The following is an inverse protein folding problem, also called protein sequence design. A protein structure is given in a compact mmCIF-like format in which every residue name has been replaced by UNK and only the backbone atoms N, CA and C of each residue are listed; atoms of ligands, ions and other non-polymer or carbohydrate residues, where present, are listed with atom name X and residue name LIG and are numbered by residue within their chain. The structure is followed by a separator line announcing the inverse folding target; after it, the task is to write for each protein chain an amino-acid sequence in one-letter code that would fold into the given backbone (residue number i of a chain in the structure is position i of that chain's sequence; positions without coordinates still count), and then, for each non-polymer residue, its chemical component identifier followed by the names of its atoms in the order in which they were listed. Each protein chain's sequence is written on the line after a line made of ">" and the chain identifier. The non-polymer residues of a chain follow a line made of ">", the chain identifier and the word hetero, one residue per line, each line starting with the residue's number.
data_IF_701056093938
#
_entry.id   IF_701056093938
#
_cell.length_a   1.000
_cell.length_b   1.000
_cell.length_c   1.000
_cell.angle_alpha   90.00
_cell.angle_beta   90.00
_cell.angle_gamma   90.00
#
_symmetry.space_group_name_H-M   'P 1'
#
loop_
_entity.id
_entity.type
_entity.pdbx_description
1 polymer ?
#
# COMPACT_ATOMS: atom_id res chain seq x y z
N UNK A 1 -10.12 -24.67 6.74
CA UNK A 1 -9.74 -23.15 6.00
C UNK A 1 -8.92 -23.81 4.90
N UNK A 2 -9.34 -23.08 3.97
CA UNK A 2 -8.09 -23.54 2.41
C UNK A 2 -7.39 -21.77 2.59
N UNK A 3 -6.25 -21.99 2.93
CA UNK A 3 -5.46 -20.86 2.61
C UNK A 3 -5.61 -20.51 0.85
N UNK A 4 -5.31 -19.47 0.52
CA UNK A 4 -5.05 -18.54 -0.90
C UNK A 4 -3.26 -19.14 -1.51
N UNK A 5 -3.60 -20.07 -2.68
CA UNK A 5 -2.24 -19.85 -2.99
C UNK A 5 -1.81 -19.23 -3.91
N UNK A 6 -0.40 -18.41 -3.33
CA UNK A 6 0.10 -17.35 -4.24
C UNK A 6 1.13 -17.71 -4.53
N UNK A 7 1.52 -17.24 -6.00
CA UNK A 7 2.31 -18.00 -7.24
C UNK A 7 4.12 -16.92 -6.08
N UNK A 8 5.12 -17.94 -6.51
CA UNK A 8 6.11 -16.98 -6.33
C UNK A 8 6.51 -16.01 -7.21
N UNK A 9 7.28 -15.46 -6.81
CA UNK A 9 7.12 -13.81 -7.71
C UNK A 9 5.88 -13.37 -7.94
N UNK A 10 5.08 -13.54 -7.24
CA UNK A 10 3.94 -12.47 -6.71
C UNK A 10 4.00 -11.10 -6.13
N UNK A 11 4.37 -9.96 -6.82
CA UNK A 11 4.64 -8.82 -6.40
C UNK A 11 3.48 -7.82 -5.35
N UNK A 12 2.31 -7.59 -5.65
CA UNK A 12 1.12 -7.54 -4.92
C UNK A 12 0.19 -8.33 -5.52
N UNK A 13 -0.65 -8.52 -3.89
CA UNK A 13 -2.08 -9.59 -4.29
C UNK A 13 -2.93 -8.92 -3.31
N UNK A 14 -4.19 -9.15 -3.73
CA UNK A 14 -5.69 -8.51 -3.44
C UNK A 14 -6.46 -9.45 -3.31
N UNK A 15 -6.68 -9.24 -1.94
CA UNK A 15 -7.98 -10.08 -1.03
C UNK A 15 -8.84 -9.68 -0.36
N UNK A 16 -10.18 -9.73 -0.71
CA UNK A 16 -11.17 -9.11 0.83
C UNK A 16 -10.83 -7.44 0.60
N UNK A 17 -10.02 -6.74 -0.21
CA UNK A 17 -10.03 -5.85 0.64
C UNK A 17 -9.02 -5.04 1.09
N UNK A 18 -7.96 -6.30 1.30
CA UNK A 18 -6.48 -6.10 1.60
C UNK A 18 -5.45 -6.00 0.40
N UNK A 19 -5.08 -5.05 -0.04
CA UNK A 19 -4.10 -5.24 -0.80
C UNK A 19 -2.50 -5.56 0.47
N UNK A 20 -1.59 -6.79 -0.45
CA UNK A 20 -0.28 -7.24 0.31
C UNK A 20 0.26 -6.80 -0.69
N UNK A 21 1.32 -6.60 0.00
CA UNK A 21 3.11 -6.28 -0.92
C UNK A 21 4.49 -7.23 -0.23
N UNK A 22 5.03 -7.70 -0.94
CA UNK A 22 6.09 -8.88 -0.44
C UNK A 22 7.30 -8.27 -1.32
N UNK A 23 8.42 -8.51 -0.46
CA UNK A 23 9.67 -8.07 -1.71
C UNK A 23 10.01 -9.01 -1.19
N UNK A 24 10.59 -9.56 -2.86
CA UNK A 24 11.34 -10.84 -3.05
C UNK A 24 12.60 -10.24 -2.56
N UNK A 25 13.29 -11.18 -1.65
CA UNK A 25 15.51 -11.27 -1.35
C UNK A 25 15.75 -11.87 -2.54
N UNK A 26 16.52 -11.42 -3.41
CA UNK A 26 16.99 -12.29 -4.68
C UNK A 26 18.40 -12.59 -3.87
N UNK A 27 18.99 -12.45 -2.52
CA UNK A 27 19.91 -13.41 -1.58
C UNK A 27 19.76 -14.00 -0.82
N UNK A 28 19.43 -15.37 -1.74
CA UNK A 28 19.91 -16.44 -1.26
C UNK A 28 20.29 -17.32 -2.48
N UNK A 29 21.10 -17.20 -2.79
CA UNK A 29 22.19 -17.87 -3.99
C UNK A 29 21.11 -19.13 -5.03
N UNK A 30 21.08 -18.41 -5.51
CA UNK A 30 20.24 -18.95 -7.27
C UNK A 30 21.36 -18.69 -8.39
N UNK A 31 22.15 -19.89 -8.41
CA UNK A 31 23.08 -19.82 -9.66
C UNK A 31 21.89 -19.49 -10.39
N UNK A 32 21.71 -18.37 -10.82
CA UNK A 32 21.06 -18.22 -12.55
C UNK A 32 21.71 -18.78 -13.53
N UNK A 33 20.89 -19.93 -14.17
CA UNK A 33 21.78 -20.08 -15.33
C UNK A 33 21.40 -18.86 -16.53
N UNK A 34 22.06 -18.11 -17.32
CA UNK A 34 22.18 -17.23 -18.24
C UNK A 34 21.42 -17.82 -19.34
N UNK A 35 20.22 -17.42 -19.35
CA UNK A 35 18.74 -17.15 -20.43
C UNK A 35 17.37 -17.17 -19.67
N UNK A 36 17.06 -15.45 -19.26
CA UNK A 36 15.93 -15.02 -19.62
C UNK A 36 16.06 -13.63 -18.81
N UNK A 37 15.29 -12.75 -19.24
CA UNK A 37 14.86 -11.32 -19.09
C UNK A 37 15.19 -11.03 -17.70
N UNK A 38 16.12 -10.77 -17.00
CA UNK A 38 15.85 -10.88 -15.33
C UNK A 38 14.86 -9.56 -15.40
N UNK A 39 13.90 -9.47 -14.44
CA UNK A 39 13.12 -8.59 -13.75
C UNK A 39 13.97 -7.51 -13.59
N UNK A 40 14.42 -6.35 -13.86
CA UNK A 40 15.19 -5.06 -13.21
C UNK A 40 15.18 -4.94 -11.87
N UNK A 41 15.91 -5.38 -11.29
CA UNK A 41 15.65 -5.00 -9.05
C UNK A 41 15.01 -3.37 -9.21
N UNK A 42 13.68 -2.93 -8.36
CA UNK A 42 12.97 -1.87 -8.39
C UNK A 42 14.04 -1.02 -7.42
N UNK A 43 15.10 -1.42 -7.19
CA UNK A 43 16.26 -0.48 -6.53
C UNK A 43 17.47 -0.55 -7.43
N UNK A 44 17.78 -1.02 -8.54
CA UNK A 44 18.64 -0.77 -9.34
C UNK A 44 19.51 0.59 -9.10
N UNK A 45 20.07 0.76 -8.34
CA UNK A 45 21.21 1.77 -7.97
C UNK A 45 21.86 2.20 -8.95
N UNK A 46 21.13 3.70 -9.89
CA UNK A 46 21.21 4.10 -11.14
C UNK A 46 22.43 5.51 -10.03
N UNK A 47 23.79 5.33 -10.12
CA UNK A 47 24.60 5.41 -9.65
C UNK A 47 24.80 7.37 -10.28
N UNK A 48 24.18 8.01 -9.93
CA UNK A 48 24.16 9.51 -9.99
C UNK A 48 22.40 9.78 -10.24
N UNK A 49 21.44 9.17 -9.49
CA UNK A 49 19.95 9.94 -9.72
C UNK A 49 19.36 10.40 -7.94
N UNK A 50 20.02 9.44 -7.49
CA UNK A 50 19.78 10.02 -5.52
C UNK A 50 18.40 9.48 -5.40
N UNK A 51 17.51 8.85 -5.75
CA UNK A 51 16.68 8.53 -5.26
C UNK A 51 16.79 7.24 -4.18
N UNK A 52 16.31 7.70 -2.94
CA UNK A 52 16.41 6.84 -1.50
C UNK A 52 15.17 5.88 -1.56
N UNK A 53 14.39 5.79 -2.45
CA UNK A 53 13.15 5.52 -2.05
C UNK A 53 12.31 5.19 -3.37
N UNK A 54 11.57 4.16 -3.68
CA UNK A 54 10.63 3.65 -4.59
C UNK A 54 8.72 3.27 -4.15
N UNK A 55 8.38 3.61 -4.77
CA UNK A 55 7.07 3.29 -4.57
C UNK A 55 6.52 2.30 -5.67
N UNK A 56 5.56 1.05 -5.17
CA UNK A 56 4.78 -0.12 -5.82
C UNK A 56 3.44 0.13 -5.16
N UNK A 57 2.39 0.32 -6.03
CA UNK A 57 1.26 0.61 -5.36
C UNK A 57 1.36 1.68 -4.86
N UNK A 58 0.66 1.44 -3.28
CA UNK A 58 0.52 2.12 -2.02
C UNK A 58 1.89 2.31 -1.47
N UNK A 59 2.80 1.56 -1.63
CA UNK A 59 3.78 1.15 -0.60
C UNK A 59 5.12 1.76 -0.99
N UNK A 60 5.57 2.10 0.07
CA UNK A 60 7.18 3.38 -0.24
C UNK A 60 7.84 2.03 0.64
N UNK A 61 9.24 2.19 -0.40
CA UNK A 61 9.96 0.85 0.71
C UNK A 61 11.62 1.69 0.02
N UNK A 62 12.46 1.79 1.03
CA UNK A 62 13.81 3.00 1.07
C UNK A 62 14.66 1.34 0.16
N UNK A 63 15.34 2.70 -1.10
CA UNK A 63 16.40 1.51 -1.49
C UNK A 63 17.70 1.44 -0.55
N UNK A 64 17.71 2.22 0.29
CA UNK A 64 18.69 2.18 1.11
C UNK A 64 18.80 1.21 2.38
N UNK A 65 18.16 1.30 2.72
CA UNK A 65 17.75 -0.08 4.24
C UNK A 65 17.08 -1.40 3.64
N UNK A 66 16.78 -1.48 2.53
CA UNK A 66 15.93 -2.68 1.96
C UNK A 66 14.40 -2.63 2.41
N UNK A 67 14.23 -2.00 3.20
CA UNK A 67 13.14 -2.10 3.85
C UNK A 67 12.16 -1.27 3.78
N UNK A 68 10.85 -1.78 3.56
CA UNK A 68 9.62 -1.15 3.28
C UNK A 68 8.82 0.01 4.77
N UNK A 69 8.91 1.56 3.90
CA UNK A 69 8.59 2.17 5.18
C UNK A 69 7.49 2.89 5.54
N UNK A 70 6.43 2.85 4.93
CA UNK A 70 5.40 3.41 4.57
C UNK A 70 4.68 3.07 3.60
N UNK A 71 3.37 3.41 3.41
CA UNK A 71 2.09 4.18 2.45
C UNK A 71 2.41 4.97 2.04
N UNK A 72 1.66 5.24 0.86
CA UNK A 72 1.47 6.65 0.18
C UNK A 72 -0.42 6.92 -0.24
N UNK A 73 -0.56 8.27 0.52
CA UNK A 73 -1.77 8.91 0.77
C UNK A 73 -2.13 9.28 -0.51
N UNK A 74 -3.18 9.94 -1.03
CA UNK A 74 -4.12 10.37 -2.18
C UNK A 74 -3.25 11.88 -2.59
N UNK A 75 -2.53 12.60 -1.53
CA UNK A 75 -1.81 13.61 -1.68
C UNK A 75 -0.48 13.14 -1.61
N UNK A 76 0.01 12.04 -2.10
CA UNK A 76 1.67 11.87 -1.99
C UNK A 76 2.71 12.36 -0.62
N UNK A 77 1.65 11.56 0.02
CA UNK A 77 2.33 12.00 1.42
C UNK A 77 2.88 10.43 2.18
N UNK A 78 3.56 10.89 2.83
CA UNK A 78 4.17 8.83 3.57
C UNK A 78 3.73 8.62 4.91
N UNK A 79 2.88 8.03 4.96
CA UNK A 79 1.75 7.59 6.24
C UNK A 79 2.98 6.23 6.61
N UNK A 80 3.22 6.39 8.37
CA UNK A 80 3.87 5.38 8.67
C UNK A 80 3.02 4.37 9.04
N UNK A 81 3.41 3.23 9.86
CA UNK A 81 3.03 2.10 10.09
C UNK A 81 1.70 2.27 11.22
N UNK A 82 0.49 1.54 11.24
CA UNK A 82 -0.34 2.08 12.24
C UNK A 82 -1.22 3.35 12.21
N UNK A 83 -0.72 4.14 11.53
CA UNK A 83 -1.41 5.24 10.62
C UNK A 83 -2.86 4.66 9.66
N UNK A 84 -4.38 5.39 9.92
CA UNK A 84 -4.71 5.88 8.38
C UNK A 84 -4.67 6.91 7.92
N UNK A 85 -4.80 6.48 6.69
CA UNK A 85 -4.73 7.66 5.83
C UNK A 85 -5.89 7.04 3.99
N UNK A 86 -6.04 7.95 3.36
CA UNK A 86 -6.78 8.42 2.74
C UNK A 86 -5.85 8.03 1.41
N UNK A 87 -6.98 6.99 0.58
CA UNK A 87 -6.29 6.44 -1.12
C UNK A 87 -7.92 7.10 -1.58
N UNK A 88 -7.02 6.54 -2.93
CA UNK A 88 -8.06 6.82 -3.70
C UNK A 88 -9.45 6.87 -3.95
N UNK A 89 -10.19 7.35 -4.50
CA UNK A 89 -11.76 7.62 -4.26
C UNK A 89 -12.08 7.88 -2.70
N UNK A 90 -11.47 8.20 -1.81
CA UNK A 90 -11.74 8.66 -0.67
C UNK A 90 -11.41 7.71 0.05
N UNK A 91 -11.22 6.14 -0.30
CA UNK A 91 -10.99 5.29 0.92
C UNK A 91 -10.45 5.32 1.64
N UNK A 92 -10.95 5.09 3.27
CA UNK A 92 -9.94 4.99 4.60
C UNK A 92 -9.21 3.89 4.88
N UNK A 93 -8.16 3.77 5.03
CA UNK A 93 -7.20 2.50 4.89
C UNK A 93 -6.00 2.90 5.58
N UNK A 94 -5.56 1.39 6.46
CA UNK A 94 -4.60 1.37 7.81
C UNK A 94 -3.28 0.99 6.75
N UNK A 95 -2.15 1.83 7.50
CA UNK A 95 -0.91 0.97 6.49
C UNK A 95 -0.20 0.46 7.81
N UNK A 96 -0.02 -0.50 7.56
CA UNK A 96 0.44 -2.10 8.26
C UNK A 96 1.90 -2.64 8.01
N UNK A 97 3.13 -2.46 8.82
CA UNK A 97 4.64 -2.68 7.93
C UNK A 97 4.55 -3.74 9.32
N UNK A 98 5.15 -5.00 8.47
CA UNK A 98 5.77 -6.17 9.63
C UNK A 98 6.90 -6.32 9.12
N UNK A 99 7.22 -7.37 10.06
CA UNK A 99 8.77 -8.00 10.20
C UNK A 99 10.19 -6.89 9.17
N UNK A 100 9.86 -5.98 10.20
CA UNK A 100 11.11 -4.54 10.47
C UNK A 100 11.23 -4.13 8.55
N UNK A 101 9.59 -3.92 7.79
CA UNK A 101 9.86 -3.75 6.67
C UNK A 101 10.12 -4.70 5.53
N UNK A 102 9.89 -5.79 5.59
CA UNK A 102 10.17 -6.69 4.97
C UNK A 102 8.55 -7.08 4.13
N UNK A 103 7.43 -7.00 4.80
CA UNK A 103 6.06 -7.26 4.43
C UNK A 103 5.11 -6.13 4.50
N UNK A 104 4.38 -5.53 3.70
CA UNK A 104 3.60 -4.54 4.42
C UNK A 104 2.14 -4.83 3.66
N UNK A 105 1.16 -4.30 4.47
CA UNK A 105 -0.25 -4.78 3.71
C UNK A 105 -1.44 -3.26 4.01
N UNK A 106 -2.56 -3.07 3.75
CA UNK A 106 -3.23 -2.01 3.32
C UNK A 106 -4.41 -2.21 4.07
N UNK A 107 -5.71 -2.33 5.03
CA UNK A 107 -6.47 -2.61 5.39
C UNK A 107 -7.49 -1.86 5.32
N UNK A 108 -8.42 -1.82 4.27
CA UNK A 108 -9.97 -1.30 4.07
C UNK A 108 -10.53 -0.84 5.11
N UNK A 109 -11.04 0.18 5.68
CA UNK A 109 -12.39 0.44 6.83
C UNK A 109 -13.37 1.00 6.66
N UNK A 110 -13.33 1.63 5.50
CA UNK A 110 -14.81 2.60 4.68
C UNK A 110 -14.03 3.69 4.14
N UNK A 111 -15.01 4.42 4.51
CA UNK A 111 -14.74 5.79 3.51
C UNK A 111 -14.23 6.78 4.41
N UNK A 112 -14.03 7.86 3.62
CA UNK A 112 -13.55 9.00 4.47
C UNK A 112 -13.94 10.55 3.78
N UNK A 113 -15.34 11.64 4.98
CA UNK A 113 -15.69 12.24 4.67
C UNK A 113 -14.88 13.31 5.15
N UNK A 114 -13.98 13.88 5.16
CA UNK A 114 -12.88 15.17 5.55
C UNK A 114 -12.59 15.64 4.21
N UNK A 115 -12.03 16.94 4.41
CA UNK A 115 -11.37 17.47 4.23
C UNK A 115 -9.83 17.38 3.57
N UNK A 116 -8.80 17.74 2.64
CA UNK A 116 -7.52 17.20 3.02
C UNK A 116 -6.95 17.51 4.05
N UNK A 117 -7.58 18.43 4.92
CA UNK A 117 -6.99 19.11 6.28
C UNK A 117 -7.23 18.34 7.29
N UNK A 118 -8.36 17.81 7.10
CA UNK A 118 -9.09 16.81 8.45
C UNK A 118 -8.28 15.53 8.62
N UNK A 119 -7.90 15.61 9.90
CA UNK A 119 -7.06 14.22 10.42
C UNK A 119 -7.92 12.99 9.49
N UNK A 120 -6.92 12.13 9.35
CA UNK A 120 -7.60 10.83 8.94
C UNK A 120 -7.70 9.74 10.25
N UNK A 121 -7.26 9.97 11.45
CA UNK A 121 -7.24 9.24 12.75
C UNK A 121 -8.35 10.10 13.14
N UNK A 122 -9.29 11.14 12.96
CA UNK A 122 -10.43 11.43 13.29
C UNK A 122 -11.98 10.81 13.33
N UNK A 123 -12.31 9.71 13.58
CA UNK A 123 -13.65 9.10 13.62
C UNK A 123 -14.74 9.70 13.44
N UNK A 124 -15.00 10.96 13.53
CA UNK A 124 -15.69 11.86 12.85
C UNK A 124 -16.60 11.82 11.16
N UNK A 125 -15.25 11.76 10.40
CA UNK A 125 -15.17 11.62 9.49
C UNK A 125 -15.20 10.20 8.45
N UNK A 126 -15.52 9.15 9.65
CA UNK A 126 -15.15 7.70 9.01
C UNK A 126 -16.60 7.18 8.72
N UNK A 127 -17.05 6.81 7.10
CA UNK A 127 -17.86 6.47 6.95
C UNK A 127 -17.44 5.11 6.89
N UNK A 128 -18.46 4.17 7.69
CA UNK A 128 -18.53 2.36 7.15
C UNK A 128 -18.90 1.76 6.08
N UNK A 129 -18.43 1.03 5.58
CA UNK A 129 -18.61 0.11 4.26
C UNK A 129 -20.39 -0.13 4.07
N UNK A 130 -20.67 0.27 2.68
CA UNK A 130 -22.14 0.06 2.34
C UNK A 130 -22.84 1.38 3.21
N UNK A 131 -22.64 2.26 4.23
CA UNK A 131 -23.21 2.94 4.70
C UNK A 131 -23.24 4.04 3.69
N UNK A 132 -24.43 4.91 3.52
CA UNK A 132 -25.38 6.07 2.90
C UNK A 132 -24.89 7.59 3.91
N UNK A 133 -24.46 8.49 3.12
CA UNK A 133 -24.99 10.07 4.07
C UNK A 133 -24.85 11.03 2.56
N UNK A 134 -25.05 12.21 3.21
CA UNK A 134 -25.53 13.05 2.24
C UNK A 134 -24.43 14.11 2.26
N UNK A 135 -23.99 14.36 0.81
CA UNK A 135 -22.86 15.65 0.65
C UNK A 135 -23.61 16.57 -0.29
N UNK A 136 -24.04 17.43 0.41
CA UNK A 136 -24.48 18.71 -0.51
C UNK A 136 -25.58 18.19 -1.19
N UNK A 137 -26.30 18.15 -2.59
CA UNK A 137 -27.06 17.79 -3.56
C UNK A 137 -27.01 15.60 -3.44
N UNK A 138 -25.98 15.17 -2.84
CA UNK A 138 -25.98 13.91 -3.63
C UNK A 138 -26.18 12.64 -2.33
N UNK A 139 -26.60 11.77 -2.65
CA UNK A 139 -25.92 10.75 -1.43
C UNK A 139 -25.45 9.95 -1.64
N UNK A 140 -24.32 9.55 -1.10
CA UNK A 140 -23.04 8.99 -1.53
C UNK A 140 -23.26 7.43 -0.81
N UNK A 141 -22.59 6.62 -1.16
CA UNK A 141 -22.81 5.45 -0.53
C UNK A 141 -21.54 4.72 -0.67
N UNK A 142 -20.76 4.34 0.27
CA UNK A 142 -19.43 4.32 0.69
C UNK A 142 -19.41 2.19 0.20
N UNK A 143 -18.61 2.35 -1.11
CA UNK A 143 -17.96 0.72 -1.57
C UNK A 143 -17.17 0.71 -1.68
N UNK A 144 -16.68 -0.95 -2.42
CA UNK A 144 -15.47 -0.98 -2.00
C UNK A 144 -14.35 -0.13 -2.82
N UNK A 145 -14.85 0.38 -3.32
CA UNK A 145 -13.76 1.44 -3.81
C UNK A 145 -13.82 2.92 -3.73
N UNK A 146 -14.65 3.22 -2.79
CA UNK A 146 -14.67 4.60 -1.86
C UNK A 146 -16.48 4.42 -2.71
#
# INVERSE_FOLDING_TARGET
>A
MRGTHIPLDTFNYFEDGVDYSCRLHLNEDFEIEENNTLPVPECDYLPGTGRSEFVRGMFVASCINDEIIGCLDIYGDLVRSGHLFVYAQGQLRRCIIYGRGRWAKTERLGCFNGSREDDPQNKLYHVPLGRRWINGNFELRCSDNG
#
